data_IF_018978688083
#
_entry.id   IF_018978688083
#
_cell.length_a   1.000
_cell.length_b   1.000
_cell.length_c   1.000
_cell.angle_alpha   90.00
_cell.angle_beta   90.00
_cell.angle_gamma   90.00
#
_symmetry.space_group_name_H-M   'P 1'
#
loop_
_entity.id
_entity.type
_entity.pdbx_description
1 polymer ?
#
# COMPACT_ATOMS: atom_id res chain seq x y z
N UNK A 1 9.61 -45.88 6.21
CA UNK A 1 8.28 -44.40 6.58
C UNK A 1 9.46 -42.81 6.41
N UNK A 2 8.63 -42.36 5.30
CA UNK A 2 9.33 -41.26 4.64
C UNK A 2 8.50 -39.95 5.10
N UNK A 3 8.75 -39.12 6.07
CA UNK A 3 7.41 -38.12 6.31
C UNK A 3 7.41 -37.27 5.19
N UNK A 4 6.31 -36.90 4.35
CA UNK A 4 6.50 -35.41 3.42
C UNK A 4 5.77 -34.51 3.77
N UNK A 5 6.45 -33.49 3.67
CA UNK A 5 6.12 -32.50 4.08
C UNK A 5 7.04 -30.87 4.22
N UNK A 6 7.57 -30.59 2.89
CA UNK A 6 8.30 -29.48 2.59
C UNK A 6 7.24 -28.13 2.66
N UNK A 7 7.30 -27.39 4.15
CA UNK A 7 6.90 -26.27 3.74
C UNK A 7 7.63 -25.20 3.27
N UNK A 8 8.35 -25.00 1.75
CA UNK A 8 8.69 -24.44 0.97
C UNK A 8 8.20 -22.87 1.61
N UNK A 9 9.24 -22.14 1.99
CA UNK A 9 9.52 -20.71 2.38
C UNK A 9 9.36 -20.06 1.07
N UNK A 10 8.54 -19.77 0.12
CA UNK A 10 8.03 -19.09 -0.85
C UNK A 10 8.71 -17.85 -0.79
N UNK A 11 10.11 -17.25 -1.26
CA UNK A 11 10.84 -15.82 -1.23
C UNK A 11 9.43 -14.96 -1.45
N UNK A 12 9.01 -13.98 -0.65
CA UNK A 12 8.10 -13.15 -0.22
C UNK A 12 8.51 -11.89 -0.93
N UNK A 13 9.24 -12.14 -2.49
CA UNK A 13 9.84 -10.81 -2.90
C UNK A 13 9.01 -10.58 -4.61
N UNK A 14 8.23 -11.34 -5.30
CA UNK A 14 7.93 -11.65 -6.80
C UNK A 14 7.04 -10.84 -7.09
N UNK A 15 7.54 -9.70 -8.03
CA UNK A 15 6.80 -8.58 -8.48
C UNK A 15 5.35 -9.14 -9.00
N UNK A 16 5.07 -10.69 -9.14
CA UNK A 16 3.83 -11.28 -9.15
C UNK A 16 2.75 -10.52 -8.01
N UNK A 17 3.42 -10.37 -6.68
CA UNK A 17 2.46 -10.54 -5.74
C UNK A 17 2.04 -8.97 -5.73
N UNK A 18 3.37 -7.61 -6.10
CA UNK A 18 2.84 -6.15 -6.21
C UNK A 18 2.01 -6.05 -7.24
N UNK A 19 2.62 -6.86 -8.26
CA UNK A 19 1.53 -6.62 -9.23
C UNK A 19 -0.12 -6.97 -9.43
N UNK A 20 -0.07 -8.35 -8.80
CA UNK A 20 -0.94 -8.53 -8.20
C UNK A 20 -2.02 -7.55 -7.31
N UNK A 21 -1.58 -6.86 -6.14
CA UNK A 21 -2.05 -6.58 -5.31
C UNK A 21 -2.11 -5.24 -5.79
N UNK A 22 -1.46 -4.35 -6.99
CA UNK A 22 -1.76 -2.89 -7.80
C UNK A 22 -3.12 -3.37 -8.65
N UNK A 23 -3.30 -4.73 -9.09
CA UNK A 23 -4.55 -4.76 -9.70
C UNK A 23 -5.88 -4.88 -8.99
N UNK A 24 -5.55 -5.23 -7.81
CA UNK A 24 -6.87 -5.50 -6.83
C UNK A 24 -7.32 -4.11 -6.07
N UNK A 25 -6.12 -3.42 -5.76
CA UNK A 25 -6.55 -2.09 -5.20
C UNK A 25 -7.19 -1.12 -6.39
N UNK A 26 -5.90 -1.08 -7.87
CA UNK A 26 -7.06 -0.30 -8.88
C UNK A 26 -8.44 -1.08 -9.56
N UNK A 27 -8.61 -2.70 -8.83
CA UNK A 27 -10.30 -2.49 -9.58
C UNK A 27 -11.50 -2.22 -8.15
N UNK A 28 -10.71 -1.91 -6.87
CA UNK A 28 -11.66 -1.97 -5.76
C UNK A 28 -11.68 -0.39 -5.95
N UNK A 29 -10.33 0.34 -6.07
CA UNK A 29 -10.93 2.01 -5.76
C UNK A 29 -10.65 2.84 -7.61
N UNK A 30 -10.67 1.89 -8.74
CA UNK A 30 -11.05 2.71 -10.28
C UNK A 30 -9.57 3.30 -10.10
N UNK A 31 -9.71 4.39 -10.50
CA UNK A 31 -8.57 5.67 -10.91
C UNK A 31 -8.41 6.26 -10.12
N UNK A 32 -8.54 6.33 -9.14
CA UNK A 32 -8.96 7.10 -7.93
C UNK A 32 -7.40 8.09 -7.67
N UNK A 33 -7.45 9.56 -7.03
CA UNK A 33 -6.50 10.52 -6.61
C UNK A 33 -5.36 9.56 -5.82
N UNK A 34 -4.44 9.98 -5.54
CA UNK A 34 -3.80 9.76 -4.18
C UNK A 34 -4.14 10.03 -3.42
N UNK A 35 -4.00 8.83 -1.71
CA UNK A 35 -4.78 9.14 -0.98
C UNK A 35 -4.25 9.59 0.10
N UNK A 36 -2.44 9.86 0.00
CA UNK A 36 -1.86 10.72 0.44
C UNK A 36 -2.05 11.98 0.39
N UNK A 37 -1.89 12.38 -0.69
CA UNK A 37 -0.99 13.96 -1.38
C UNK A 37 -0.50 14.60 -0.23
N UNK A 38 0.30 14.38 -0.30
CA UNK A 38 1.68 14.90 1.15
C UNK A 38 3.00 15.65 0.86
N UNK A 39 2.67 15.67 -0.59
CA UNK A 39 4.07 16.43 -1.39
C UNK A 39 3.38 17.68 -1.73
N UNK A 40 3.48 19.32 -2.02
CA UNK A 40 3.41 20.30 -2.72
C UNK A 40 3.40 19.76 -3.97
N UNK A 41 3.73 19.13 -4.98
CA UNK A 41 3.48 18.73 -6.26
C UNK A 41 2.35 18.08 -6.60
N UNK A 42 2.23 16.95 -5.35
CA UNK A 42 1.14 16.00 -5.55
C UNK A 42 -0.88 16.54 -5.24
N UNK A 43 -0.21 17.59 -4.50
CA UNK A 43 -1.51 18.37 -4.09
C UNK A 43 -1.84 19.51 -5.06
N UNK A 44 -1.11 20.19 -6.03
CA UNK A 44 -0.74 21.03 -6.91
C UNK A 44 -1.71 20.05 -8.09
N UNK A 45 -1.25 18.97 -8.59
CA UNK A 45 -2.29 18.91 -9.20
C UNK A 45 -3.31 17.69 -9.02
N UNK A 46 -4.21 18.11 -7.53
CA UNK A 46 -4.89 17.22 -7.13
C UNK A 46 -5.07 16.06 -7.08
N UNK A 47 -3.79 15.42 -6.57
CA UNK A 47 -3.50 13.96 -6.26
C UNK A 47 -3.65 13.19 -7.72
N UNK A 48 -3.18 13.40 -9.06
CA UNK A 48 -3.13 13.01 -10.24
C UNK A 48 -2.36 11.75 -9.60
N UNK A 49 -2.68 10.57 -10.45
CA UNK A 49 -1.50 9.18 -10.56
C UNK A 49 -2.28 9.10 -11.61
N UNK A 50 -0.78 8.14 -12.60
CA UNK A 50 -0.51 8.06 -13.71
C UNK A 50 -0.56 6.34 -13.62
N UNK A 51 -1.84 6.17 -13.81
CA UNK A 51 -1.73 4.50 -13.48
C UNK A 51 -0.86 3.85 -14.44
N UNK A 52 -0.58 3.68 -15.81
CA UNK A 52 0.13 3.12 -16.72
C UNK A 52 1.58 3.91 -16.74
N UNK A 53 2.34 4.93 -16.06
CA UNK A 53 3.56 5.10 -15.95
C UNK A 53 4.24 4.02 -15.07
N UNK A 54 5.33 3.66 -15.50
CA UNK A 54 6.25 2.93 -14.59
C UNK A 54 7.21 3.02 -13.82
N UNK A 55 7.51 2.94 -12.84
CA UNK A 55 8.24 3.30 -11.93
C UNK A 55 9.95 3.33 -12.60
N UNK A 56 10.76 4.56 -12.43
CA UNK A 56 10.74 5.37 -10.66
C UNK A 56 9.93 7.01 -11.21
N UNK A 57 9.24 6.62 -12.37
CA UNK A 57 7.93 8.12 -12.64
C UNK A 57 7.41 8.73 -11.27
N UNK A 58 7.70 10.16 -10.92
CA UNK A 58 7.08 10.63 -9.90
C UNK A 58 5.32 10.63 -9.33
N UNK A 59 4.79 10.02 -10.52
CA UNK A 59 3.00 9.88 -10.87
C UNK A 59 2.76 8.35 -10.83
N UNK A 60 3.72 7.74 -11.21
CA UNK A 60 3.56 6.24 -11.27
C UNK A 60 2.55 5.27 -10.14
N UNK A 61 1.77 5.07 -9.98
CA UNK A 61 0.38 4.30 -9.42
C UNK A 61 1.69 3.34 -8.18
N UNK A 62 1.66 3.48 -6.82
CA UNK A 62 2.10 2.31 -5.87
C UNK A 62 0.79 2.12 -5.15
N UNK A 63 0.99 1.13 -4.47
CA UNK A 63 0.33 0.79 -3.00
C UNK A 63 0.63 0.83 -2.03
N UNK A 64 -0.04 1.43 -0.80
CA UNK A 64 0.87 2.28 0.41
C UNK A 64 -0.46 1.29 1.26
N UNK A 65 0.69 0.87 2.46
CA UNK A 65 -0.10 0.21 3.46
C UNK A 65 -0.25 1.77 4.41
N UNK A 66 -2.08 1.95 4.88
CA UNK A 66 -2.30 2.68 5.62
C UNK A 66 -2.06 2.55 7.07
N UNK A 67 -2.04 1.45 7.77
CA UNK A 67 -0.89 1.14 8.69
C UNK A 67 0.47 0.67 8.43
N UNK A 68 1.45 0.92 8.57
CA UNK A 68 3.07 0.41 8.55
C UNK A 68 3.04 -1.61 9.01
N UNK A 69 3.30 -1.81 8.29
CA UNK A 69 3.67 -3.15 8.78
C UNK A 69 4.40 -3.51 10.05
N UNK A 70 5.44 -2.28 10.63
CA UNK A 70 5.95 -2.60 11.42
C UNK A 70 4.76 -1.98 12.93
N UNK A 71 3.78 -0.83 12.64
CA UNK A 71 2.44 -0.89 13.43
C UNK A 71 2.26 -1.87 13.92
N UNK A 72 1.15 -2.33 11.85
CA UNK A 72 0.48 -3.58 12.41
C UNK A 72 1.19 -4.57 13.56
N UNK A 73 2.54 -4.99 13.23
CA UNK A 73 3.55 -5.49 14.05
C UNK A 73 3.04 -5.90 15.43
N UNK A 74 3.39 -4.60 15.98
CA UNK A 74 3.30 -3.36 17.11
C UNK A 74 1.82 -3.91 17.66
N UNK A 75 0.81 -3.33 17.06
CA UNK A 75 -0.54 -3.43 17.34
C UNK A 75 -1.41 -4.97 17.76
N UNK A 76 -0.15 -6.00 16.97
CA UNK A 76 -0.46 -7.45 17.29
C UNK A 76 -1.61 -8.26 16.03
N UNK A 77 -0.95 -7.64 14.82
CA UNK A 77 -2.05 -7.58 13.74
C UNK A 77 -0.97 -9.19 13.27
N UNK A 78 -1.81 -10.07 12.65
CA UNK A 78 -1.40 -11.16 11.55
C UNK A 78 -0.87 -10.38 10.36
N UNK A 79 0.26 -11.19 10.04
CA UNK A 79 1.03 -10.75 8.94
C UNK A 79 -0.08 -10.62 7.32
N UNK A 80 -1.50 -11.47 6.96
CA UNK A 80 -2.83 -11.28 6.59
C UNK A 80 -3.51 -10.30 6.92
N UNK A 81 -3.94 -9.84 7.44
CA UNK A 81 -4.75 -8.35 8.07
C UNK A 81 -3.51 -7.63 7.91
N UNK A 82 -2.39 -7.08 8.16
CA UNK A 82 -1.65 -6.49 8.13
C UNK A 82 -1.42 -6.34 6.11
N UNK A 83 -1.83 -7.34 5.38
CA UNK A 83 -1.48 -7.00 3.72
C UNK A 83 -3.12 -7.62 3.48
N UNK A 84 -3.81 -7.51 3.99
CA UNK A 84 -5.48 -6.91 3.61
C UNK A 84 -5.50 -6.09 2.88
N UNK A 85 -5.99 -6.20 1.91
CA UNK A 85 -6.75 -5.14 0.76
C UNK A 85 -7.63 -3.94 1.55
N UNK A 86 -7.95 -4.14 2.72
CA UNK A 86 -8.32 -3.03 3.28
C UNK A 86 -7.88 -2.14 4.06
N UNK A 87 -6.71 -2.62 4.19
CA UNK A 87 -5.29 -2.03 4.66
C UNK A 87 -4.19 -1.28 3.47
N UNK A 88 -4.82 -1.14 2.14
CA UNK A 88 -4.07 -1.10 1.02
C UNK A 88 -4.44 0.59 0.28
N UNK A 89 -3.94 1.23 0.16
CA UNK A 89 -4.34 2.25 -0.86
C UNK A 89 -3.23 2.83 -1.74
N UNK A 90 -4.03 3.05 -2.85
CA UNK A 90 -3.59 3.83 -4.09
C UNK A 90 -2.68 5.39 -3.86
N UNK A 91 -1.65 5.06 -4.03
CA UNK A 91 -0.87 6.19 -4.21
C UNK A 91 0.01 6.53 -5.25
N UNK A 92 0.62 8.03 -5.31
CA UNK A 92 2.10 8.46 -6.06
C UNK A 92 3.37 7.91 -5.64
N UNK A 93 3.58 7.35 -6.24
CA UNK A 93 5.62 6.84 -6.16
C UNK A 93 6.30 8.16 -5.36
N UNK A 94 5.97 9.45 -5.52
CA UNK A 94 6.54 10.41 -4.73
C UNK A 94 6.13 10.33 -3.51
N UNK A 95 4.57 10.56 -3.25
CA UNK A 95 4.43 10.47 -1.54
C UNK A 95 4.66 9.63 -1.08
N UNK A 96 4.83 7.83 -1.64
CA UNK A 96 4.91 6.62 -1.06
C UNK A 96 6.46 6.63 -0.56
N UNK A 97 7.40 7.34 -1.46
CA UNK A 97 8.63 7.66 -1.07
C UNK A 97 8.65 8.62 0.12
N UNK A 98 8.06 10.02 -0.11
CA UNK A 98 8.15 10.46 1.53
C UNK A 98 7.66 10.19 2.50
N UNK A 99 6.79 9.49 2.28
CA UNK A 99 6.40 8.95 3.88
C UNK A 99 7.06 8.27 4.52
N UNK A 100 8.05 7.24 3.72
CA UNK A 100 8.61 5.86 4.15
C UNK A 100 9.92 6.69 4.44
N UNK A 101 10.37 7.62 3.71
CA UNK A 101 11.60 8.55 4.46
C UNK A 101 11.50 9.03 5.33
N UNK A 102 10.08 8.90 6.36
CA UNK A 102 9.49 9.26 7.66
C UNK A 102 9.73 10.61 7.63
N UNK A 103 9.52 11.82 6.31
CA UNK A 103 9.55 13.17 6.92
C UNK A 103 8.64 13.98 7.48
N UNK A 104 7.20 13.10 7.73
CA UNK A 104 5.84 13.28 7.85
C UNK A 104 5.07 12.70 8.11
N UNK A 105 4.38 12.74 9.57
CA UNK A 105 3.20 12.17 10.28
C UNK A 105 1.85 12.54 9.34
N UNK A 106 1.26 11.56 9.35
CA UNK A 106 0.23 12.10 8.08
C UNK A 106 -1.33 11.82 8.82
N UNK A 107 -2.15 13.43 8.46
CA UNK A 107 -3.44 12.57 8.69
C UNK A 107 -4.03 12.26 7.32
N UNK A 108 -5.02 10.74 7.62
CA UNK A 108 -5.59 10.62 6.33
C UNK A 108 -6.59 11.75 5.76
N UNK A 109 -6.76 11.59 4.19
CA UNK A 109 -7.41 12.83 3.48
C UNK A 109 -8.90 11.59 3.49
N UNK A 110 -8.95 10.41 3.58
CA UNK A 110 -9.47 9.27 3.25
C UNK A 110 -9.71 9.06 4.84
N UNK A 111 -11.04 9.04 4.84
CA UNK A 111 -11.63 7.99 6.36
C UNK A 111 -11.03 7.17 5.90
N UNK A 112 -10.30 6.39 7.30
CA UNK A 112 -9.61 5.21 7.05
C UNK A 112 -10.59 4.45 7.43
N UNK A 113 -11.24 3.59 6.22
CA UNK A 113 -12.25 2.14 7.13
C UNK A 113 -11.22 1.12 7.80
N UNK A 114 -10.99 1.80 8.89
CA UNK A 114 -10.43 0.90 9.79
C UNK A 114 -11.83 0.19 10.49
N UNK A 115 -11.97 -1.27 9.79
CA UNK A 115 -12.19 -1.88 10.14
C UNK A 115 -12.61 -1.97 11.43
N UNK A 116 -14.59 -2.00 12.02
CA UNK A 116 -14.53 -2.05 13.09
C UNK A 116 -14.40 -3.01 14.03
N UNK A 117 -14.34 -4.03 13.43
CA UNK A 117 -13.78 -5.52 13.85
C UNK A 117 -11.97 -5.41 14.86
N UNK A 118 -11.73 -4.24 14.68
CA UNK A 118 -10.06 -4.15 14.94
C UNK A 118 -10.45 -3.05 16.06
N UNK A 119 -11.24 -2.80 16.69
CA UNK A 119 -11.48 -1.32 17.58
C UNK A 119 -11.55 -2.07 18.86
#
# INVERSE_FOLDING_TARGET
>A
MCHPGMGVEVPFASTTIRDRRRAEVRTRDGDAPCALQITADCQAVGGEIDYDARPPHPRSFEVDHVVSSDEAQRMGWSPVDADSLDNCQGVCRQCNREKSDGGRQLAPIRPTYVNPRFI
#
